data_IF_815510549999
#
_entry.id   IF_815510549999
#
_cell.length_a   1.000
_cell.length_b   1.000
_cell.length_c   1.000
_cell.angle_alpha   90.00
_cell.angle_beta   90.00
_cell.angle_gamma   90.00
#
_symmetry.space_group_name_H-M   'P 1'
#
loop_
_entity.id
_entity.type
_entity.pdbx_description
1 polymer ?
2 water ?
#
# COMPACT_ATOMS: atom_id res chain seq x y z
N UNK A 5 25.89 11.85 -0.08
CA UNK A 5 24.42 11.95 -0.31
C UNK A 5 23.85 13.17 0.44
N UNK A 6 23.04 13.98 -0.26
CA UNK A 6 22.39 15.12 0.38
C UNK A 6 21.25 14.66 1.31
N UNK A 7 20.97 15.44 2.35
CA UNK A 7 19.81 15.22 3.22
C UNK A 7 18.56 15.21 2.35
N UNK A 8 17.66 14.27 2.59
CA UNK A 8 16.47 14.16 1.74
C UNK A 8 16.57 13.05 0.68
N UNK A 9 17.79 12.65 0.31
CA UNK A 9 17.96 11.60 -0.68
C UNK A 9 17.38 10.33 -0.09
N UNK A 10 16.51 9.66 -0.87
CA UNK A 10 15.86 8.46 -0.36
C UNK A 10 16.85 7.43 0.21
N UNK A 11 18.08 7.40 -0.32
CA UNK A 11 19.11 6.45 0.17
C UNK A 11 19.68 6.90 1.53
N UNK A 12 19.89 8.20 1.68
CA UNK A 12 20.31 8.78 2.95
C UNK A 12 19.28 8.42 4.04
N UNK A 13 18.00 8.53 3.70
CA UNK A 13 16.90 8.31 4.63
C UNK A 13 16.92 6.87 5.12
N UNK A 14 17.20 5.95 4.22
CA UNK A 14 17.23 4.53 4.55
C UNK A 14 18.36 4.22 5.54
N UNK A 15 19.52 4.84 5.33
CA UNK A 15 20.65 4.75 6.26
C UNK A 15 20.29 5.34 7.63
N UNK A 16 19.65 6.51 7.62
CA UNK A 16 19.22 7.18 8.83
C UNK A 16 18.22 6.36 9.62
N UNK A 17 17.25 5.75 8.93
CA UNK A 17 16.29 4.85 9.57
C UNK A 17 16.98 3.66 10.20
N UNK A 18 17.86 3.03 9.44
CA UNK A 18 18.66 1.93 9.98
C UNK A 18 19.43 2.26 11.27
N UNK A 19 19.92 3.49 11.38
CA UNK A 19 20.65 3.93 12.56
C UNK A 19 19.70 3.98 13.77
N UNK A 20 18.44 4.35 13.51
CA UNK A 20 17.40 4.36 14.54
C UNK A 20 16.94 2.95 14.92
N UNK A 21 16.90 2.04 13.96
CA UNK A 21 16.49 0.66 14.22
C UNK A 21 17.55 -0.04 15.08
N UNK A 22 18.81 0.22 14.76
CA UNK A 22 19.95 -0.27 15.51
C UNK A 22 19.88 0.20 16.98
N UNK A 23 19.74 1.50 17.20
CA UNK A 23 19.54 1.97 18.56
C UNK A 23 18.40 1.27 19.31
N UNK A 24 17.22 1.18 18.69
CA UNK A 24 16.04 0.55 19.30
C UNK A 24 16.25 -0.94 19.58
N UNK A 25 16.90 -1.65 18.66
CA UNK A 25 17.24 -3.06 18.83
C UNK A 25 18.19 -3.24 20.03
N UNK A 26 19.10 -2.30 20.17
CA UNK A 26 20.06 -2.33 21.26
C UNK A 26 19.45 -1.93 22.63
N UNK A 27 18.51 -1.00 22.63
CA UNK A 27 17.83 -0.65 23.85
C UNK A 27 16.87 -1.72 24.28
N UNK A 28 16.29 -2.38 23.30
CA UNK A 28 15.49 -3.58 23.57
C UNK A 28 16.30 -4.63 24.34
N UNK A 29 17.47 -4.96 23.80
CA UNK A 29 18.38 -5.92 24.44
C UNK A 29 18.80 -5.48 25.84
N UNK A 30 19.27 -4.24 25.97
CA UNK A 30 19.69 -3.68 27.24
C UNK A 30 18.57 -3.84 28.31
N UNK A 31 17.35 -3.47 27.94
CA UNK A 31 16.22 -3.46 28.86
C UNK A 31 15.65 -4.85 29.18
N UNK A 32 15.77 -5.77 28.24
CA UNK A 32 15.31 -7.14 28.48
C UNK A 32 16.26 -7.88 29.40
N UNK A 33 17.56 -7.62 29.24
CA UNK A 33 18.56 -8.26 30.08
C UNK A 33 18.43 -7.72 31.48
N UNK A 34 18.25 -6.41 31.57
CA UNK A 34 18.09 -5.70 32.83
C UNK A 34 16.85 -6.15 33.58
N UNK A 35 15.76 -6.33 32.85
CA UNK A 35 14.51 -6.75 33.47
C UNK A 35 14.74 -8.09 34.16
N UNK A 36 15.48 -8.98 33.51
CA UNK A 36 15.78 -10.29 34.04
C UNK A 36 16.65 -10.28 35.29
N UNK A 37 17.35 -9.19 35.59
CA UNK A 37 18.16 -9.17 36.81
C UNK A 37 17.60 -8.26 37.93
N UNK A 38 16.38 -7.73 37.74
CA UNK A 38 15.84 -6.70 38.62
C UNK A 38 14.80 -7.27 39.58
N UNK A 39 15.01 -7.08 40.87
CA UNK A 39 14.09 -7.57 41.89
C UNK A 39 13.02 -6.54 42.29
N UNK A 40 13.41 -5.28 42.45
CA UNK A 40 12.47 -4.26 42.90
C UNK A 40 11.27 -4.14 41.97
N UNK A 41 10.07 -4.20 42.56
CA UNK A 41 8.83 -4.17 41.79
C UNK A 41 8.69 -2.87 41.00
N UNK A 42 8.97 -1.75 41.65
CA UNK A 42 8.83 -0.47 41.01
C UNK A 42 9.78 -0.31 39.82
N UNK A 43 11.02 -0.78 39.98
CA UNK A 43 12.01 -0.72 38.92
C UNK A 43 11.63 -1.63 37.73
N UNK A 44 11.06 -2.80 38.04
CA UNK A 44 10.43 -3.66 37.06
C UNK A 44 9.32 -2.99 36.22
N UNK A 45 8.36 -2.35 36.87
CA UNK A 45 7.31 -1.61 36.15
C UNK A 45 7.85 -0.43 35.27
N UNK A 46 8.98 0.13 35.68
CA UNK A 46 9.63 1.18 34.90
C UNK A 46 10.28 0.62 33.63
N UNK A 47 11.05 -0.45 33.79
CA UNK A 47 11.65 -1.15 32.66
C UNK A 47 10.56 -1.67 31.70
N UNK A 48 9.50 -2.27 32.25
CA UNK A 48 8.40 -2.75 31.41
C UNK A 48 7.74 -1.61 30.63
N UNK A 49 7.63 -0.45 31.24
CA UNK A 49 7.07 0.71 30.54
C UNK A 49 7.93 1.13 29.35
N UNK A 50 9.26 1.08 29.52
CA UNK A 50 10.14 1.38 28.41
C UNK A 50 10.09 0.30 27.32
N UNK A 51 10.06 -0.96 27.75
CA UNK A 51 9.96 -2.08 26.83
C UNK A 51 8.70 -2.03 25.96
N UNK A 52 7.58 -1.57 26.51
CA UNK A 52 6.34 -1.43 25.74
C UNK A 52 6.45 -0.40 24.63
N UNK A 53 7.11 0.72 24.94
CA UNK A 53 7.37 1.79 23.98
C UNK A 53 8.31 1.33 22.88
N UNK A 54 9.35 0.61 23.25
CA UNK A 54 10.34 0.14 22.30
C UNK A 54 9.72 -0.87 21.34
N UNK A 55 9.07 -1.89 21.89
CA UNK A 55 8.40 -2.91 21.09
C UNK A 55 7.28 -2.32 20.20
N UNK A 56 6.48 -1.43 20.76
CA UNK A 56 5.43 -0.78 19.97
C UNK A 56 6.00 0.07 18.82
N UNK A 57 7.20 0.60 19.03
CA UNK A 57 7.92 1.38 18.05
C UNK A 57 8.47 0.45 16.96
N UNK A 58 9.09 -0.65 17.39
CA UNK A 58 9.63 -1.63 16.46
C UNK A 58 8.57 -2.22 15.53
N UNK A 59 7.32 -2.30 15.97
CA UNK A 59 6.25 -2.73 15.07
C UNK A 59 6.17 -1.83 13.81
N UNK A 60 6.64 -0.59 13.91
CA UNK A 60 6.54 0.36 12.81
C UNK A 60 7.58 0.12 11.71
N UNK A 61 8.65 -0.61 12.04
CA UNK A 61 9.67 -0.94 11.03
C UNK A 61 9.08 -1.56 9.75
N UNK A 62 8.19 -2.53 9.93
CA UNK A 62 7.57 -3.20 8.79
C UNK A 62 6.68 -2.28 7.96
N UNK A 63 5.94 -1.39 8.62
CA UNK A 63 4.96 -0.56 7.95
C UNK A 63 5.60 0.61 7.22
N UNK A 64 6.84 0.92 7.57
CA UNK A 64 7.51 2.09 6.97
C UNK A 64 8.77 1.70 6.19
N UNK A 65 9.89 1.62 6.90
CA UNK A 65 11.15 1.21 6.31
C UNK A 65 11.13 0.01 5.36
N UNK A 66 10.71 -1.16 5.85
CA UNK A 66 10.61 -2.39 5.04
C UNK A 66 9.62 -2.24 3.91
N UNK A 67 8.52 -1.56 4.21
CA UNK A 67 7.43 -1.38 3.30
C UNK A 67 7.82 -0.51 2.10
N UNK A 68 8.44 0.66 2.36
CA UNK A 68 9.04 1.47 1.30
C UNK A 68 10.03 0.70 0.42
N UNK A 69 10.89 -0.11 1.03
CA UNK A 69 11.85 -0.93 0.28
C UNK A 69 11.14 -1.92 -0.64
N UNK A 70 10.24 -2.70 -0.06
CA UNK A 70 9.44 -3.66 -0.80
C UNK A 70 8.57 -3.08 -1.91
N UNK A 71 7.93 -1.94 -1.64
CA UNK A 71 6.99 -1.38 -2.62
C UNK A 71 7.62 -0.36 -3.59
N UNK A 72 8.60 0.42 -3.13
CA UNK A 72 9.15 1.50 -3.92
C UNK A 72 10.45 1.14 -4.63
N UNK A 73 11.26 0.33 -3.96
CA UNK A 73 12.63 0.09 -4.40
C UNK A 73 12.83 -1.22 -5.14
N UNK A 74 12.25 -2.30 -4.62
CA UNK A 74 12.46 -3.62 -5.23
C UNK A 74 12.15 -3.63 -6.75
N UNK A 75 11.06 -2.93 -7.18
CA UNK A 75 10.71 -3.03 -8.59
C UNK A 75 11.87 -2.63 -9.50
N UNK A 76 12.70 -1.70 -9.06
CA UNK A 76 13.79 -1.21 -9.88
C UNK A 76 14.95 -2.22 -10.03
N UNK A 77 15.10 -3.12 -9.07
CA UNK A 77 16.18 -4.11 -9.11
C UNK A 77 15.67 -5.42 -9.70
N UNK A 78 14.38 -5.67 -9.53
CA UNK A 78 13.75 -6.82 -10.14
C UNK A 78 13.87 -6.77 -11.66
N UNK A 79 13.68 -5.58 -12.22
CA UNK A 79 13.79 -5.38 -13.66
C UNK A 79 15.22 -5.60 -14.15
N UNK A 80 16.17 -5.41 -13.23
CA UNK A 80 17.58 -5.51 -13.54
C UNK A 80 18.12 -6.92 -13.37
N UNK A 81 17.22 -7.84 -13.07
CA UNK A 81 17.57 -9.25 -12.93
C UNK A 81 17.88 -9.68 -11.53
N UNK A 82 17.71 -8.76 -10.57
CA UNK A 82 18.01 -9.01 -9.16
C UNK A 82 16.79 -9.36 -8.31
N UNK A 83 15.80 -10.00 -8.92
CA UNK A 83 14.61 -10.44 -8.18
C UNK A 83 14.93 -11.25 -6.93
N UNK A 84 15.91 -12.14 -7.01
CA UNK A 84 16.34 -12.93 -5.84
C UNK A 84 16.70 -12.11 -4.59
N UNK A 85 17.29 -10.94 -4.78
CA UNK A 85 17.63 -10.07 -3.68
C UNK A 85 16.35 -9.62 -3.00
N UNK A 86 15.41 -9.17 -3.83
CA UNK A 86 14.12 -8.70 -3.37
C UNK A 86 13.39 -9.81 -2.63
N UNK A 87 13.29 -10.99 -3.24
CA UNK A 87 12.62 -12.13 -2.60
C UNK A 87 13.22 -12.57 -1.27
N UNK A 88 14.55 -12.51 -1.17
CA UNK A 88 15.24 -12.95 0.03
C UNK A 88 15.14 -11.89 1.10
N UNK A 89 15.23 -10.62 0.73
CA UNK A 89 15.04 -9.56 1.70
C UNK A 89 13.58 -9.55 2.19
N UNK A 90 12.64 -9.69 1.27
CA UNK A 90 11.25 -9.70 1.66
C UNK A 90 10.94 -10.83 2.67
N UNK A 91 11.38 -12.05 2.39
CA UNK A 91 11.18 -13.18 3.30
C UNK A 91 11.72 -12.94 4.73
N UNK A 92 12.92 -12.38 4.81
CA UNK A 92 13.53 -11.97 6.08
C UNK A 92 12.79 -10.87 6.80
N UNK A 93 12.36 -9.86 6.05
CA UNK A 93 11.55 -8.79 6.62
C UNK A 93 10.34 -9.37 7.32
N UNK A 94 9.71 -10.37 6.71
CA UNK A 94 8.51 -10.97 7.25
C UNK A 94 8.77 -11.80 8.52
N UNK A 95 9.92 -12.47 8.57
CA UNK A 95 10.33 -13.25 9.72
C UNK A 95 10.57 -12.34 10.92
N UNK A 96 11.18 -11.19 10.65
CA UNK A 96 11.36 -10.15 11.64
C UNK A 96 10.03 -9.53 12.09
N UNK A 97 9.14 -9.21 11.14
CA UNK A 97 7.81 -8.75 11.52
C UNK A 97 7.09 -9.75 12.42
N UNK A 98 7.19 -11.04 12.08
CA UNK A 98 6.52 -12.07 12.87
C UNK A 98 7.12 -12.17 14.28
N UNK A 99 8.44 -12.03 14.39
CA UNK A 99 9.15 -12.06 15.67
C UNK A 99 8.84 -10.84 16.54
N UNK A 100 8.74 -9.67 15.93
CA UNK A 100 8.36 -8.49 16.69
C UNK A 100 6.93 -8.64 17.26
N UNK A 101 6.03 -9.21 16.45
CA UNK A 101 4.66 -9.51 16.90
C UNK A 101 4.59 -10.49 18.08
N UNK A 102 5.43 -11.53 18.06
CA UNK A 102 5.50 -12.51 19.14
C UNK A 102 5.96 -11.86 20.45
N UNK A 103 6.94 -10.98 20.30
CA UNK A 103 7.48 -10.19 21.39
C UNK A 103 6.44 -9.26 22.05
N UNK A 104 5.65 -8.59 21.21
CA UNK A 104 4.54 -7.76 21.67
C UNK A 104 3.49 -8.58 22.42
N UNK A 105 3.19 -9.78 21.90
CA UNK A 105 2.20 -10.68 22.55
C UNK A 105 2.64 -11.17 23.92
N UNK A 106 3.89 -11.63 24.00
CA UNK A 106 4.57 -11.95 25.25
C UNK A 106 4.46 -10.85 26.29
N UNK A 107 4.82 -9.64 25.88
CA UNK A 107 4.77 -8.49 26.76
C UNK A 107 3.31 -8.24 27.22
N UNK A 108 2.36 -8.43 26.31
CA UNK A 108 0.96 -8.22 26.61
C UNK A 108 0.39 -9.29 27.55
N UNK A 109 0.84 -10.54 27.39
CA UNK A 109 0.29 -11.64 28.18
C UNK A 109 1.16 -12.01 29.40
N UNK A 110 2.06 -11.12 29.76
CA UNK A 110 3.01 -11.38 30.86
C UNK A 110 2.44 -11.79 32.22
N UNK A 111 1.18 -11.45 32.53
CA UNK A 111 0.66 -11.78 33.85
C UNK A 111 -0.10 -13.10 33.86
N UNK A 112 -0.22 -13.71 32.69
CA UNK A 112 -0.76 -15.05 32.54
C UNK A 112 0.21 -16.16 32.95
N UNK A 113 1.44 -15.82 33.29
CA UNK A 113 2.49 -16.83 33.54
C UNK A 113 3.34 -16.38 34.73
N UNK A 114 4.07 -17.32 35.37
CA UNK A 114 4.90 -16.85 36.49
C UNK A 114 5.97 -15.88 35.98
N UNK A 115 6.46 -15.00 36.85
CA UNK A 115 7.39 -13.97 36.47
C UNK A 115 8.69 -14.52 35.93
N UNK A 116 9.19 -15.59 36.55
CA UNK A 116 10.46 -16.18 36.13
C UNK A 116 10.37 -16.75 34.71
N UNK A 117 9.21 -17.32 34.37
CA UNK A 117 8.94 -17.82 33.02
C UNK A 117 8.82 -16.68 32.01
N UNK A 118 8.11 -15.62 32.39
CA UNK A 118 8.00 -14.45 31.51
C UNK A 118 9.34 -13.79 31.20
N UNK A 119 10.13 -13.44 32.23
CA UNK A 119 11.36 -12.66 31.98
C UNK A 119 12.37 -13.43 31.19
N UNK A 120 12.43 -14.75 31.42
CA UNK A 120 13.34 -15.60 30.65
C UNK A 120 12.91 -15.78 29.19
N UNK A 121 11.61 -15.92 28.93
CA UNK A 121 11.12 -15.95 27.54
C UNK A 121 11.29 -14.59 26.91
N UNK A 122 11.03 -13.52 27.66
CA UNK A 122 11.20 -12.18 27.07
C UNK A 122 12.65 -11.89 26.71
N UNK A 123 13.56 -12.25 27.59
CA UNK A 123 14.98 -12.07 27.33
C UNK A 123 15.46 -12.87 26.11
N UNK A 124 15.12 -14.15 26.05
CA UNK A 124 15.47 -14.99 24.88
C UNK A 124 14.92 -14.38 23.56
N UNK A 125 13.62 -14.05 23.56
CA UNK A 125 12.93 -13.52 22.38
C UNK A 125 13.44 -12.14 21.95
N UNK A 126 13.63 -11.25 22.92
CA UNK A 126 14.25 -9.96 22.67
C UNK A 126 15.67 -10.10 22.08
N UNK A 127 16.48 -11.02 22.62
CA UNK A 127 17.81 -11.28 22.08
C UNK A 127 17.78 -11.65 20.59
N UNK A 128 16.76 -12.41 20.20
CA UNK A 128 16.58 -12.90 18.82
C UNK A 128 16.11 -11.80 17.86
N UNK A 129 15.12 -11.02 18.29
CA UNK A 129 14.68 -9.83 17.59
C UNK A 129 15.82 -8.83 17.40
N UNK A 130 16.60 -8.58 18.45
CA UNK A 130 17.69 -7.63 18.33
C UNK A 130 18.77 -8.13 17.36
N UNK A 131 19.09 -9.41 17.42
CA UNK A 131 20.05 -9.97 16.53
C UNK A 131 19.56 -9.91 15.05
N UNK A 132 18.32 -10.35 14.80
CA UNK A 132 17.75 -10.28 13.43
C UNK A 132 17.62 -8.86 12.90
N UNK A 133 17.22 -7.92 13.74
CA UNK A 133 17.11 -6.53 13.27
C UNK A 133 18.49 -5.98 12.91
N UNK A 134 19.47 -6.28 13.77
CA UNK A 134 20.84 -5.85 13.56
C UNK A 134 21.50 -6.46 12.36
N UNK A 135 21.23 -7.74 12.15
CA UNK A 135 21.77 -8.44 11.01
C UNK A 135 21.14 -7.92 9.68
N UNK A 136 19.87 -7.52 9.74
CA UNK A 136 19.21 -6.92 8.59
C UNK A 136 19.79 -5.53 8.30
N UNK A 137 19.99 -4.72 9.32
CA UNK A 137 20.60 -3.41 9.13
C UNK A 137 21.96 -3.56 8.46
N UNK A 138 22.73 -4.56 8.90
CA UNK A 138 24.08 -4.79 8.38
C UNK A 138 24.05 -5.27 6.92
N UNK A 139 23.20 -6.24 6.60
CA UNK A 139 22.98 -6.69 5.22
C UNK A 139 22.55 -5.53 4.32
N UNK A 140 21.62 -4.72 4.82
CA UNK A 140 21.12 -3.62 4.05
C UNK A 140 22.18 -2.57 3.83
N UNK A 141 22.82 -2.12 4.91
CA UNK A 141 23.83 -1.06 4.81
C UNK A 141 25.04 -1.41 3.98
N UNK A 142 25.39 -2.69 3.99
CA UNK A 142 26.69 -3.09 3.48
C UNK A 142 26.61 -3.81 2.17
N UNK A 143 25.44 -4.35 1.87
CA UNK A 143 25.29 -5.13 0.67
C UNK A 143 24.25 -4.53 -0.27
N UNK A 144 23.07 -4.23 0.26
CA UNK A 144 21.92 -3.85 -0.56
C UNK A 144 22.06 -2.39 -1.01
N UNK A 145 22.34 -1.50 -0.07
CA UNK A 145 22.42 -0.08 -0.38
C UNK A 145 23.57 0.33 -1.30
N UNK A 146 24.78 -0.23 -1.09
CA UNK A 146 25.83 0.00 -2.11
C UNK A 146 25.44 -0.51 -3.52
N UNK A 147 24.66 -1.59 -3.60
CA UNK A 147 24.07 -2.04 -4.87
C UNK A 147 23.15 -0.98 -5.48
N UNK A 148 22.19 -0.46 -4.69
CA UNK A 148 21.23 0.55 -5.17
C UNK A 148 21.97 1.78 -5.61
N UNK A 149 22.97 2.15 -4.84
CA UNK A 149 23.75 3.33 -5.09
C UNK A 149 24.46 3.28 -6.46
N UNK A 150 24.98 2.12 -6.79
CA UNK A 150 25.69 1.94 -8.04
C UNK A 150 24.74 1.83 -9.25
N UNK A 151 23.53 1.32 -9.03
CA UNK A 151 22.65 0.98 -10.13
C UNK A 151 21.54 1.99 -10.45
N UNK A 152 20.92 2.58 -9.43
CA UNK A 152 19.79 3.49 -9.66
C UNK A 152 20.23 4.89 -10.11
N UNK A 153 19.50 5.45 -11.06
CA UNK A 153 19.76 6.81 -11.52
C UNK A 153 19.01 7.85 -10.69
N UNK A 154 19.43 9.10 -10.78
CA UNK A 154 18.81 10.22 -10.08
C UNK A 154 17.31 10.24 -10.33
N UNK A 155 16.94 10.01 -11.59
CA UNK A 155 15.54 10.01 -12.00
C UNK A 155 14.67 8.94 -11.37
N UNK A 156 15.26 7.77 -11.08
CA UNK A 156 14.63 6.73 -10.31
C UNK A 156 14.53 7.14 -8.84
N UNK A 157 15.61 7.69 -8.27
CA UNK A 157 15.55 8.18 -6.88
C UNK A 157 14.49 9.30 -6.71
N UNK A 158 14.35 10.17 -7.72
CA UNK A 158 13.34 11.23 -7.75
C UNK A 158 11.93 10.66 -7.81
N UNK A 159 11.73 9.61 -8.60
CA UNK A 159 10.42 8.98 -8.68
C UNK A 159 10.08 8.38 -7.32
N UNK A 160 11.06 7.69 -6.75
CA UNK A 160 10.95 7.11 -5.42
C UNK A 160 10.65 8.14 -4.32
N UNK A 161 11.46 9.20 -4.26
CA UNK A 161 11.25 10.29 -3.29
C UNK A 161 9.80 10.80 -3.33
N UNK A 162 9.24 10.88 -4.51
CA UNK A 162 7.87 11.38 -4.70
C UNK A 162 6.79 10.50 -4.02
N UNK A 163 7.02 9.20 -3.88
CA UNK A 163 5.98 8.33 -3.32
C UNK A 163 6.17 8.00 -1.85
N UNK A 164 7.27 8.46 -1.25
CA UNK A 164 7.66 8.05 0.11
C UNK A 164 6.67 8.44 1.21
N UNK A 165 6.09 9.63 1.09
CA UNK A 165 5.20 10.14 2.12
C UNK A 165 3.89 9.38 2.21
N UNK A 166 3.48 8.74 1.11
CA UNK A 166 2.32 7.85 1.09
C UNK A 166 2.47 6.67 2.06
N UNK A 167 3.70 6.38 2.47
CA UNK A 167 3.99 5.20 3.28
C UNK A 167 4.52 5.60 4.66
N UNK A 168 5.48 6.52 4.69
CA UNK A 168 6.03 7.00 5.94
C UNK A 168 7.42 6.45 6.29
N UNK A 169 7.90 6.87 7.44
CA UNK A 169 9.28 6.76 7.82
C UNK A 169 9.39 6.25 9.23
N UNK A 170 10.47 5.52 9.49
CA UNK A 170 10.81 5.13 10.84
C UNK A 170 11.71 6.18 11.48
N UNK A 171 11.07 7.11 12.19
CA UNK A 171 11.74 8.06 13.10
C UNK A 171 12.71 9.04 12.41
N UNK A 172 12.37 9.39 11.19
CA UNK A 172 13.18 10.29 10.41
C UNK A 172 12.15 11.22 9.81
N UNK A 173 12.49 12.51 9.75
CA UNK A 173 11.65 13.49 9.08
C UNK A 173 12.49 14.12 7.98
N UNK A 174 12.64 13.43 6.84
CA UNK A 174 13.52 13.90 5.78
C UNK A 174 13.05 15.19 5.13
N UNK A 175 13.97 16.11 4.84
CA UNK A 175 13.61 17.29 4.06
C UNK A 175 13.42 16.94 2.58
N UNK A 176 13.20 17.98 1.79
CA UNK A 176 12.93 17.86 0.38
C UNK A 176 14.18 17.44 -0.35
N UNK A 177 13.98 16.78 -1.47
CA UNK A 177 15.10 16.54 -2.33
C UNK A 177 14.58 16.47 -3.76
N UNK A 178 15.25 17.26 -4.62
CA UNK A 178 15.04 17.20 -6.05
C UNK A 178 16.46 17.34 -6.57
N UNK A 179 16.87 16.39 -7.49
CA UNK A 179 18.23 16.48 -8.07
C UNK A 179 18.34 17.53 -9.18
N UNK A 180 17.22 18.14 -9.55
CA UNK A 180 17.20 19.06 -10.65
C UNK A 180 15.86 19.07 -11.36
N UNK A 181 15.43 20.28 -11.69
CA UNK A 181 14.15 20.50 -12.35
C UNK A 181 14.10 19.96 -13.79
N UNK A 182 15.28 19.62 -14.32
CA UNK A 182 15.39 19.00 -15.65
C UNK A 182 15.71 17.51 -15.59
N UNK A 183 15.77 16.97 -14.37
CA UNK A 183 15.86 15.53 -14.19
C UNK A 183 14.46 14.94 -14.26
N UNK A 184 14.21 14.11 -15.28
CA UNK A 184 12.93 13.45 -15.43
C UNK A 184 12.84 12.26 -14.46
N UNK A 185 11.73 12.21 -13.70
CA UNK A 185 11.45 11.13 -12.78
C UNK A 185 11.19 9.83 -13.57
N UNK A 186 11.76 8.71 -13.15
CA UNK A 186 11.61 7.46 -13.91
C UNK A 186 10.91 6.35 -13.11
N UNK A 187 9.87 5.79 -13.71
CA UNK A 187 9.20 4.66 -13.10
C UNK A 187 9.88 3.37 -13.50
N UNK A 188 9.54 2.27 -12.80
CA UNK A 188 10.36 1.10 -13.12
C UNK A 188 10.25 0.64 -14.59
N UNK A 189 9.15 0.93 -15.24
CA UNK A 189 8.98 0.52 -16.63
C UNK A 189 9.67 1.48 -17.62
N UNK A 190 10.27 2.55 -17.09
CA UNK A 190 10.84 3.58 -17.93
C UNK A 190 12.37 3.56 -18.00
N UNK A 191 13.00 2.71 -17.19
CA UNK A 191 14.46 2.68 -17.13
C UNK A 191 15.07 1.77 -18.23
N UNK A 192 16.38 1.89 -18.43
CA UNK A 192 17.10 0.79 -19.07
C UNK A 192 17.59 -0.18 -18.00
N UNK A 193 16.98 -1.36 -17.94
CA UNK A 193 17.28 -2.33 -16.89
C UNK A 193 18.60 -3.08 -17.09
N UNK A 194 19.11 -3.04 -18.31
CA UNK A 194 20.34 -3.71 -18.71
C UNK A 194 21.55 -3.37 -17.83
N UNK A 195 22.32 -4.39 -17.49
CA UNK A 195 23.58 -4.21 -16.78
C UNK A 195 24.65 -4.76 -17.68
N UNK A 196 25.79 -4.10 -17.74
CA UNK A 196 26.91 -4.66 -18.47
C UNK A 196 27.77 -5.55 -17.57
N UNK A 197 28.72 -6.25 -18.18
CA UNK A 197 29.58 -7.20 -17.49
C UNK A 197 30.37 -6.57 -16.36
N UNK A 198 30.83 -5.34 -16.55
CA UNK A 198 31.59 -4.75 -15.47
C UNK A 198 30.73 -4.43 -14.23
N UNK A 199 29.50 -4.00 -14.49
CA UNK A 199 28.52 -3.79 -13.44
C UNK A 199 28.22 -5.11 -12.72
N UNK A 200 28.01 -6.18 -13.49
CA UNK A 200 27.85 -7.51 -12.91
C UNK A 200 29.03 -7.86 -12.02
N UNK A 201 30.26 -7.66 -12.49
CA UNK A 201 31.45 -8.01 -11.70
C UNK A 201 31.67 -7.09 -10.47
N UNK A 202 31.05 -5.93 -10.44
CA UNK A 202 31.23 -4.97 -9.34
C UNK A 202 30.13 -5.13 -8.31
N UNK A 203 29.11 -5.94 -8.63
CA UNK A 203 28.09 -6.31 -7.66
C UNK A 203 28.79 -6.93 -6.45
N UNK A 204 28.26 -6.67 -5.22
CA UNK A 204 28.87 -7.33 -4.08
C UNK A 204 28.91 -8.86 -4.31
N UNK A 205 29.88 -9.54 -3.70
CA UNK A 205 30.01 -10.98 -3.81
C UNK A 205 28.69 -11.71 -3.46
N UNK A 206 28.05 -11.26 -2.39
CA UNK A 206 26.82 -11.88 -1.85
C UNK A 206 25.65 -11.85 -2.82
N UNK A 207 25.57 -10.75 -3.58
CA UNK A 207 24.58 -10.58 -4.66
C UNK A 207 24.85 -11.45 -5.87
N UNK A 208 26.12 -11.61 -6.24
CA UNK A 208 26.52 -12.51 -7.32
C UNK A 208 26.26 -13.97 -6.90
N UNK A 209 26.48 -14.26 -5.63
CA UNK A 209 26.25 -15.60 -5.10
C UNK A 209 24.76 -15.93 -5.13
N UNK A 210 23.91 -14.97 -4.78
CA UNK A 210 22.45 -15.14 -4.86
C UNK A 210 21.93 -15.56 -6.26
N UNK A 211 22.73 -15.30 -7.30
CA UNK A 211 22.29 -15.57 -8.67
C UNK A 211 22.34 -17.05 -8.92
N UNK A 212 23.02 -17.76 -8.02
CA UNK A 212 23.11 -19.22 -8.09
C UNK A 212 23.59 -19.72 -9.46
N UNK A 213 24.43 -18.94 -10.14
CA UNK A 213 25.13 -19.45 -11.31
C UNK A 213 24.46 -19.04 -12.59
N UNK A 214 23.51 -18.11 -12.47
CA UNK A 214 22.70 -17.68 -13.62
C UNK A 214 22.84 -16.23 -13.99
N UNK A 215 23.33 -15.96 -15.21
CA UNK A 215 23.45 -14.61 -15.74
C UNK A 215 22.14 -13.85 -15.54
N UNK A 216 22.27 -12.54 -15.34
CA UNK A 216 21.10 -11.65 -15.19
C UNK A 216 20.15 -11.72 -16.38
N UNK A 217 18.85 -11.69 -16.07
CA UNK A 217 17.79 -11.58 -17.07
C UNK A 217 17.02 -10.29 -16.80
N UNK A 218 16.95 -9.43 -17.81
CA UNK A 218 16.38 -8.11 -17.66
C UNK A 218 14.93 -8.10 -18.09
N UNK A 219 14.13 -7.26 -17.43
CA UNK A 219 12.70 -7.14 -17.77
C UNK A 219 12.45 -5.86 -18.56
N UNK A 220 12.13 -6.00 -19.83
CA UNK A 220 11.88 -4.83 -20.67
C UNK A 220 10.42 -4.71 -21.13
N UNK A 221 9.52 -5.38 -20.41
CA UNK A 221 8.09 -5.29 -20.69
C UNK A 221 7.59 -3.85 -20.63
N UNK A 222 6.74 -3.51 -21.59
CA UNK A 222 6.22 -2.15 -21.77
C UNK A 222 4.83 -2.08 -21.21
N UNK A 223 4.60 -1.11 -20.36
CA UNK A 223 3.32 -0.91 -19.76
C UNK A 223 2.34 -0.27 -20.76
N UNK A 224 2.76 0.85 -21.33
CA UNK A 224 1.85 1.59 -22.17
C UNK A 224 1.76 0.85 -23.50
N UNK A 225 0.59 0.29 -23.80
CA UNK A 225 0.37 -0.37 -25.09
C UNK A 225 -0.26 0.59 -26.11
N UNK A 226 -0.28 0.15 -27.37
CA UNK A 226 -0.68 1.00 -28.48
C UNK A 226 -2.00 1.74 -28.27
N UNK A 227 -3.04 1.02 -27.85
CA UNK A 227 -4.35 1.66 -27.76
C UNK A 227 -4.74 2.11 -26.35
N UNK A 228 -3.78 2.13 -25.44
CA UNK A 228 -4.05 2.39 -24.02
C UNK A 228 -4.55 3.78 -23.65
N UNK A 229 -5.41 3.81 -22.64
CA UNK A 229 -5.95 5.04 -22.12
C UNK A 229 -5.16 5.30 -20.82
N UNK A 230 -4.56 6.48 -20.71
CA UNK A 230 -3.83 6.84 -19.51
C UNK A 230 -4.82 7.32 -18.45
N UNK A 231 -5.03 6.49 -17.45
CA UNK A 231 -5.99 6.80 -16.39
C UNK A 231 -5.34 7.34 -15.11
N UNK A 232 -4.07 7.73 -15.22
CA UNK A 232 -3.32 8.31 -14.08
C UNK A 232 -2.74 7.26 -13.16
N UNK A 233 -3.54 6.26 -12.81
CA UNK A 233 -3.09 5.12 -11.99
C UNK A 233 -3.12 3.81 -12.77
N UNK A 234 -2.77 3.86 -14.06
CA UNK A 234 -2.73 2.65 -14.87
C UNK A 234 -3.05 2.97 -16.31
N UNK A 235 -3.02 1.94 -17.15
CA UNK A 235 -3.31 2.04 -18.58
C UNK A 235 -4.27 0.95 -18.98
N UNK A 236 -5.42 1.32 -19.56
CA UNK A 236 -6.42 0.33 -19.95
C UNK A 236 -6.91 0.60 -21.34
N UNK A 237 -7.34 -0.45 -22.03
CA UNK A 237 -7.96 -0.31 -23.33
C UNK A 237 -9.48 -0.48 -23.19
N UNK A 238 -10.22 -0.24 -24.29
CA UNK A 238 -11.69 -0.28 -24.24
C UNK A 238 -12.20 -1.62 -23.68
N UNK A 239 -11.73 -2.72 -24.27
CA UNK A 239 -12.16 -4.06 -23.91
C UNK A 239 -11.99 -4.41 -22.41
N UNK A 240 -10.89 -3.99 -21.82
CA UNK A 240 -10.64 -4.14 -20.39
C UNK A 240 -11.61 -3.29 -19.57
N UNK A 241 -11.79 -2.03 -19.95
CA UNK A 241 -12.74 -1.15 -19.27
C UNK A 241 -14.14 -1.72 -19.26
N UNK A 242 -14.58 -2.29 -20.37
CA UNK A 242 -15.91 -2.91 -20.51
C UNK A 242 -16.08 -4.11 -19.55
N UNK A 243 -15.07 -4.97 -19.52
CA UNK A 243 -15.16 -6.19 -18.75
C UNK A 243 -15.12 -5.87 -17.26
N UNK A 244 -14.37 -4.83 -16.89
CA UNK A 244 -14.24 -4.37 -15.51
C UNK A 244 -15.59 -3.86 -14.98
N UNK A 245 -16.17 -2.88 -15.67
CA UNK A 245 -17.48 -2.38 -15.33
C UNK A 245 -18.58 -3.43 -15.23
N UNK A 246 -18.54 -4.44 -16.09
CA UNK A 246 -19.47 -5.56 -15.99
C UNK A 246 -19.22 -6.42 -14.75
N UNK A 247 -17.95 -6.62 -14.41
CA UNK A 247 -17.58 -7.51 -13.32
C UNK A 247 -17.90 -6.94 -11.93
N UNK A 248 -17.95 -5.61 -11.83
CA UNK A 248 -18.24 -4.96 -10.55
C UNK A 248 -19.58 -5.35 -9.97
N UNK A 249 -19.68 -5.36 -8.62
CA UNK A 249 -20.93 -5.65 -7.91
C UNK A 249 -21.87 -4.45 -7.84
N UNK A 250 -21.47 -3.32 -8.42
CA UNK A 250 -22.39 -2.21 -8.61
C UNK A 250 -22.76 -2.07 -10.06
N UNK A 251 -24.05 -1.81 -10.29
CA UNK A 251 -24.57 -1.28 -11.54
C UNK A 251 -24.44 0.24 -11.49
N UNK A 252 -23.93 0.81 -12.57
CA UNK A 252 -23.58 2.22 -12.55
C UNK A 252 -24.25 2.94 -13.70
N UNK A 253 -24.72 4.15 -13.42
CA UNK A 253 -25.27 5.02 -14.46
C UNK A 253 -24.70 6.42 -14.25
N UNK A 254 -24.05 6.98 -15.27
CA UNK A 254 -23.47 8.33 -15.17
C UNK A 254 -24.36 9.40 -15.83
N UNK A 255 -24.73 10.41 -15.05
CA UNK A 255 -25.45 11.58 -15.52
C UNK A 255 -24.48 12.76 -15.62
N UNK A 256 -24.32 13.31 -16.83
CA UNK A 256 -23.33 14.36 -17.05
C UNK A 256 -23.82 15.77 -16.64
N UNK A 257 -23.11 16.81 -17.06
CA UNK A 257 -23.40 18.18 -16.61
C UNK A 257 -24.68 18.80 -17.17
N UNK A 258 -25.17 18.27 -18.28
CA UNK A 258 -26.46 18.71 -18.83
C UNK A 258 -27.61 17.95 -18.17
N UNK A 259 -27.31 17.12 -17.16
CA UNK A 259 -28.28 16.22 -16.54
C UNK A 259 -28.72 15.16 -17.56
N UNK A 260 -27.82 14.78 -18.44
CA UNK A 260 -28.13 13.78 -19.47
C UNK A 260 -27.41 12.48 -19.17
N UNK A 261 -28.11 11.36 -19.36
CA UNK A 261 -27.51 10.06 -19.17
C UNK A 261 -26.39 9.94 -20.19
N UNK A 262 -25.21 9.57 -19.72
CA UNK A 262 -24.01 9.55 -20.54
C UNK A 262 -23.37 8.15 -20.60
N UNK A 263 -23.58 7.34 -19.56
CA UNK A 263 -23.00 5.99 -19.49
C UNK A 263 -23.77 5.12 -18.51
N UNK A 264 -23.93 3.85 -18.85
CA UNK A 264 -24.41 2.87 -17.90
C UNK A 264 -23.56 1.61 -18.04
N UNK A 265 -23.34 0.92 -16.92
CA UNK A 265 -22.55 -0.29 -16.93
C UNK A 265 -23.28 -1.42 -17.66
N UNK A 266 -22.53 -2.20 -18.45
CA UNK A 266 -23.04 -3.32 -19.23
C UNK A 266 -23.30 -4.57 -18.39
N UNK A 267 -23.74 -5.64 -19.04
CA UNK A 267 -24.02 -6.91 -18.37
C UNK A 267 -25.38 -6.94 -17.71
N UNK A 268 -25.63 -8.01 -16.95
CA UNK A 268 -26.90 -8.13 -16.24
C UNK A 268 -26.99 -7.05 -15.16
N UNK A 269 -28.05 -6.24 -15.24
CA UNK A 269 -28.27 -5.23 -14.22
C UNK A 269 -29.64 -5.41 -13.56
N UNK A 270 -29.78 -4.86 -12.36
CA UNK A 270 -31.02 -4.97 -11.60
C UNK A 270 -32.14 -4.16 -12.26
N UNK A 271 -31.80 -2.93 -12.66
CA UNK A 271 -32.70 -2.04 -13.35
C UNK A 271 -32.17 -1.84 -14.77
N UNK A 272 -32.83 -2.44 -15.75
CA UNK A 272 -32.30 -2.48 -17.10
C UNK A 272 -32.19 -1.08 -17.73
N UNK A 273 -31.20 -0.91 -18.61
CA UNK A 273 -30.99 0.34 -19.34
C UNK A 273 -30.82 -0.05 -20.79
N UNK A 274 -31.29 0.81 -21.69
CA UNK A 274 -31.13 0.57 -23.12
C UNK A 274 -30.31 1.69 -23.74
N UNK A 275 -29.67 1.42 -24.90
CA UNK A 275 -28.96 2.43 -25.69
C UNK A 275 -29.76 3.73 -25.91
N UNK A 276 -31.06 3.58 -26.10
CA UNK A 276 -31.95 4.69 -26.43
C UNK A 276 -32.00 5.75 -25.32
N UNK A 277 -31.47 5.38 -24.15
CA UNK A 277 -31.42 6.28 -23.01
C UNK A 277 -30.16 7.21 -23.00
N UNK A 278 -29.17 6.92 -23.83
CA UNK A 278 -27.99 7.78 -23.91
C UNK A 278 -28.30 9.15 -24.51
N UNK A 279 -27.97 10.20 -23.78
CA UNK A 279 -28.19 11.58 -24.24
C UNK A 279 -29.49 12.14 -23.75
N UNK A 280 -30.27 11.29 -23.04
CA UNK A 280 -31.59 11.66 -22.59
C UNK A 280 -31.54 12.44 -21.27
N UNK A 281 -32.26 13.58 -21.18
CA UNK A 281 -32.33 14.23 -19.87
C UNK A 281 -32.82 13.24 -18.81
N UNK A 282 -32.11 13.16 -17.68
CA UNK A 282 -32.48 12.23 -16.62
C UNK A 282 -33.94 12.42 -16.15
N UNK A 283 -34.45 13.63 -16.27
CA UNK A 283 -35.83 13.94 -15.93
C UNK A 283 -36.86 13.31 -16.89
N UNK A 284 -36.42 12.92 -18.09
CA UNK A 284 -37.34 12.32 -19.06
C UNK A 284 -37.28 10.80 -18.98
N UNK A 285 -36.23 10.34 -18.30
CA UNK A 285 -36.00 8.93 -17.96
C UNK A 285 -36.89 8.33 -16.89
N UNK A 286 -37.58 9.17 -16.13
CA UNK A 286 -38.31 8.74 -14.96
C UNK A 286 -39.72 9.12 -15.19
N UNK A 287 -40.64 8.45 -14.47
CA UNK A 287 -42.02 8.84 -14.50
C UNK A 287 -42.08 10.29 -14.06
N UNK A 288 -43.10 11.04 -14.56
CA UNK A 288 -43.13 12.48 -14.20
C UNK A 288 -43.31 12.69 -12.70
N UNK A 289 -43.78 11.65 -12.01
CA UNK A 289 -44.10 11.78 -10.59
C UNK A 289 -42.84 11.68 -9.73
N UNK A 290 -41.76 11.18 -10.34
CA UNK A 290 -40.48 10.98 -9.68
C UNK A 290 -39.51 12.14 -9.90
N UNK A 291 -39.94 13.13 -10.68
CA UNK A 291 -39.03 14.15 -11.19
C UNK A 291 -38.63 15.17 -10.12
N UNK A 292 -39.56 15.51 -9.23
CA UNK A 292 -39.32 16.44 -8.13
C UNK A 292 -38.18 15.97 -7.24
N UNK A 293 -38.11 14.65 -7.03
CA UNK A 293 -37.07 14.04 -6.22
C UNK A 293 -35.74 14.07 -6.96
N UNK A 294 -35.79 13.76 -8.26
CA UNK A 294 -34.62 13.76 -9.10
C UNK A 294 -33.96 15.14 -9.13
N UNK A 295 -34.78 16.17 -9.34
CA UNK A 295 -34.32 17.56 -9.36
C UNK A 295 -33.86 18.09 -8.01
N UNK A 296 -34.56 17.72 -6.93
CA UNK A 296 -34.13 18.21 -5.62
C UNK A 296 -32.78 17.59 -5.20
N UNK A 297 -32.51 16.37 -5.68
CA UNK A 297 -31.23 15.70 -5.41
C UNK A 297 -30.09 16.36 -6.19
N UNK A 298 -30.35 16.69 -7.45
CA UNK A 298 -29.32 17.21 -8.35
C UNK A 298 -28.90 18.61 -7.94
N UNK A 299 -29.87 19.39 -7.47
CA UNK A 299 -29.66 20.75 -7.04
C UNK A 299 -28.87 20.80 -5.72
N UNK A 300 -29.20 19.91 -4.80
CA UNK A 300 -28.49 19.82 -3.53
C UNK A 300 -27.05 19.35 -3.76
N UNK A 301 -26.86 18.50 -4.76
CA UNK A 301 -25.55 18.01 -5.17
C UNK A 301 -24.71 19.16 -5.77
N UNK A 302 -25.30 19.85 -6.75
CA UNK A 302 -24.65 20.99 -7.43
C UNK A 302 -24.30 22.14 -6.49
N UNK A 303 -25.22 22.47 -5.58
CA UNK A 303 -25.00 23.59 -4.66
C UNK A 303 -24.16 23.16 -3.46
N UNK A 304 -23.93 21.86 -3.34
CA UNK A 304 -23.05 21.34 -2.29
C UNK A 304 -23.68 21.22 -0.92
N UNK A 305 -25.00 21.19 -0.86
CA UNK A 305 -25.71 20.99 0.40
C UNK A 305 -25.73 19.52 0.80
N UNK A 306 -25.58 18.65 -0.20
CA UNK A 306 -25.56 17.22 0.03
C UNK A 306 -24.49 16.56 -0.83
N UNK A 307 -23.95 15.45 -0.33
CA UNK A 307 -22.92 14.72 -1.05
C UNK A 307 -23.32 13.26 -1.28
N UNK A 308 -24.52 12.90 -0.83
CA UNK A 308 -25.06 11.58 -1.15
C UNK A 308 -26.57 11.52 -0.93
N UNK A 309 -27.20 10.60 -1.67
CA UNK A 309 -28.60 10.23 -1.44
C UNK A 309 -28.65 8.73 -1.48
N UNK A 310 -29.24 8.11 -0.46
CA UNK A 310 -29.29 6.67 -0.36
C UNK A 310 -30.71 6.12 -0.20
N UNK A 311 -31.04 5.07 -0.96
CA UNK A 311 -32.31 4.36 -0.81
C UNK A 311 -32.04 2.86 -0.72
N UNK A 312 -33.02 2.10 -0.25
CA UNK A 312 -32.93 0.63 -0.30
C UNK A 312 -34.29 -0.08 -0.11
N UNK A 313 -34.41 -1.27 -0.68
CA UNK A 313 -35.67 -2.01 -0.64
C UNK A 313 -35.45 -3.47 -0.99
N UNK A 314 -36.44 -4.29 -0.68
CA UNK A 314 -36.45 -5.69 -1.11
C UNK A 314 -37.02 -5.76 -2.53
N UNK A 315 -36.39 -6.59 -3.37
CA UNK A 315 -36.90 -6.81 -4.73
C UNK A 315 -36.79 -8.29 -5.04
N UNK A 316 -37.75 -9.06 -4.51
CA UNK A 316 -37.70 -10.52 -4.48
C UNK A 316 -36.64 -11.00 -3.50
N UNK A 317 -35.67 -11.75 -4.00
CA UNK A 317 -34.59 -12.30 -3.16
C UNK A 317 -33.40 -11.33 -3.07
N UNK A 318 -33.53 -10.18 -3.72
CA UNK A 318 -32.47 -9.19 -3.78
C UNK A 318 -32.71 -8.06 -2.77
N UNK A 319 -31.66 -7.67 -2.05
CA UNK A 319 -31.71 -6.49 -1.19
C UNK A 319 -31.01 -5.32 -1.85
N UNK A 320 -31.76 -4.59 -2.67
CA UNK A 320 -31.20 -3.57 -3.54
C UNK A 320 -30.85 -2.28 -2.78
N UNK A 321 -29.57 -1.92 -2.83
CA UNK A 321 -29.07 -0.72 -2.18
C UNK A 321 -28.69 0.28 -3.26
N UNK A 322 -29.32 1.46 -3.24
CA UNK A 322 -29.13 2.47 -4.27
C UNK A 322 -28.47 3.70 -3.67
N UNK A 323 -27.41 4.18 -4.31
CA UNK A 323 -26.74 5.39 -3.83
C UNK A 323 -26.41 6.34 -4.97
N UNK A 324 -26.73 7.61 -4.78
CA UNK A 324 -26.36 8.68 -5.70
C UNK A 324 -25.31 9.55 -5.03
N UNK A 325 -24.26 9.88 -5.77
CA UNK A 325 -23.26 10.83 -5.31
C UNK A 325 -22.89 11.75 -6.46
N UNK A 326 -22.56 13.01 -6.16
CA UNK A 326 -22.07 13.95 -7.17
C UNK A 326 -20.58 13.70 -7.44
N UNK A 327 -20.16 13.83 -8.69
CA UNK A 327 -18.74 13.67 -9.01
C UNK A 327 -18.13 15.02 -9.29
N UNK A 328 -16.89 15.18 -8.83
CA UNK A 328 -16.13 16.41 -8.99
C UNK A 328 -14.81 16.07 -9.65
N UNK A 329 -14.29 16.99 -10.44
CA UNK A 329 -12.99 16.78 -11.06
C UNK A 329 -11.85 17.32 -10.15
N UNK A 330 -10.61 17.30 -10.66
CA UNK A 330 -9.43 17.75 -9.92
C UNK A 330 -9.54 19.16 -9.32
N UNK A 331 -9.96 20.16 -10.16
CA UNK A 331 -10.13 21.54 -9.67
C UNK A 331 -11.30 21.74 -8.68
N UNK A 332 -12.19 20.70 -8.56
CA UNK A 332 -13.28 20.73 -7.56
C UNK A 332 -14.63 21.09 -8.16
N UNK A 333 -14.71 20.96 -9.49
CA UNK A 333 -15.86 21.36 -10.27
C UNK A 333 -16.76 20.17 -10.49
N UNK A 334 -18.06 20.40 -10.38
CA UNK A 334 -19.06 19.36 -10.58
C UNK A 334 -19.04 18.86 -12.03
N UNK A 335 -18.93 17.54 -12.21
CA UNK A 335 -18.94 16.98 -13.57
C UNK A 335 -20.11 16.03 -13.85
N UNK A 336 -20.98 15.88 -12.86
CA UNK A 336 -22.13 15.02 -13.01
C UNK A 336 -22.42 14.21 -11.77
N UNK A 337 -23.32 13.25 -11.91
CA UNK A 337 -23.78 12.48 -10.79
C UNK A 337 -23.74 11.02 -11.17
N UNK A 338 -23.32 10.18 -10.23
CA UNK A 338 -23.28 8.73 -10.40
C UNK A 338 -24.38 8.01 -9.59
N UNK A 339 -25.13 7.17 -10.27
CA UNK A 339 -26.05 6.28 -9.60
C UNK A 339 -25.38 4.92 -9.47
N UNK A 340 -25.42 4.36 -8.27
CA UNK A 340 -24.80 3.08 -7.98
C UNK A 340 -25.84 2.17 -7.35
N UNK A 341 -26.05 0.99 -7.95
CA UNK A 341 -27.05 0.04 -7.45
C UNK A 341 -26.43 -1.32 -7.20
N UNK A 342 -26.71 -1.92 -6.05
CA UNK A 342 -26.23 -3.28 -5.80
C UNK A 342 -27.15 -4.14 -4.95
N UNK A 343 -27.04 -5.44 -5.13
CA UNK A 343 -27.65 -6.43 -4.25
C UNK A 343 -26.75 -6.62 -3.02
N UNK A 344 -27.21 -6.16 -1.86
CA UNK A 344 -26.43 -6.32 -0.63
C UNK A 344 -26.83 -7.53 0.22
N UNK A 345 -27.79 -8.32 -0.26
CA UNK A 345 -28.23 -9.51 0.48
C UNK A 345 -27.14 -10.57 0.61
N UNK A 346 -26.31 -10.75 -0.43
CA UNK A 346 -25.16 -11.64 -0.36
C UNK A 346 -24.12 -11.31 0.74
N UNK A 347 -24.01 -10.04 1.15
CA UNK A 347 -23.01 -9.66 2.15
C UNK A 347 -23.60 -9.76 3.55
N UNK A 348 -24.91 -9.51 3.63
CA UNK A 348 -25.69 -9.68 4.85
C UNK A 348 -25.44 -11.01 5.52
N UNK A 349 -25.10 -12.03 4.71
CA UNK A 349 -24.91 -13.37 5.23
C UNK A 349 -23.45 -13.80 5.27
N UNK A 350 -22.55 -12.82 5.44
CA UNK A 350 -21.13 -13.11 5.63
C UNK A 350 -20.77 -13.02 7.12
N UNK A 351 -20.13 -14.06 7.65
CA UNK A 351 -19.81 -14.13 9.08
C UNK A 351 -18.41 -14.69 9.30
N UNK A 352 -17.87 -14.47 10.50
CA UNK A 352 -16.54 -14.97 10.84
C UNK A 352 -15.51 -14.54 9.82
N UNK A 353 -14.54 -15.40 9.54
CA UNK A 353 -13.47 -15.03 8.62
C UNK A 353 -13.07 -16.13 7.63
N UNK A 354 -12.74 -15.73 6.41
CA UNK A 354 -12.20 -16.64 5.41
C UNK A 354 -10.86 -16.09 4.91
N UNK A 355 -9.77 -16.77 5.25
CA UNK A 355 -8.44 -16.34 4.83
C UNK A 355 -7.75 -17.41 4.00
N UNK A 356 -8.47 -18.48 3.69
CA UNK A 356 -7.94 -19.57 2.86
C UNK A 356 -8.97 -20.03 1.84
N UNK A 357 -8.55 -20.89 0.91
CA UNK A 357 -9.38 -21.34 -0.22
C UNK A 357 -10.27 -22.58 0.05
N UNK A 358 -10.08 -23.63 -0.75
CA UNK A 358 -10.91 -24.84 -0.70
C UNK A 358 -10.58 -25.84 -1.82
N UNK A 359 -9.76 -25.41 -2.79
CA UNK A 359 -9.47 -26.20 -3.98
C UNK A 359 -8.27 -27.15 -3.78
#
# INVERSE_FOLDING_TARGET
MSLDLPEGHPLKTLYQENKEIMKDAEMLNLYAKTLATTKDERMREEILGVLEEIVSSLRMVGFTHYNREEMLIFPYIERRGLTVIATVLWTKHDEIRAMIKQLAELLRKREEMPWEEFVEKFKAKAGEVAFALSDMVFRENNIFYPTLKALLSEGEWKAIKMQEDEIGYYKVKPPEWDPGEDVKPLHPWEINPELNVEQLLTLPKEVQQALRGQPLEFDKTQLKREEDIDLGTGYLNIEELKAIFEALPVDVTFIDKDDRVRFFSPGERIFTRTPSVLGRPVQLCHPPKSVYVVNKILKAFKEGRKKEATFWLRLREKYVYIKYVPLFNEKGEYIGTLEMTMDIAPYKKIEGEKRLLDWRDEGHHHHHH
#
